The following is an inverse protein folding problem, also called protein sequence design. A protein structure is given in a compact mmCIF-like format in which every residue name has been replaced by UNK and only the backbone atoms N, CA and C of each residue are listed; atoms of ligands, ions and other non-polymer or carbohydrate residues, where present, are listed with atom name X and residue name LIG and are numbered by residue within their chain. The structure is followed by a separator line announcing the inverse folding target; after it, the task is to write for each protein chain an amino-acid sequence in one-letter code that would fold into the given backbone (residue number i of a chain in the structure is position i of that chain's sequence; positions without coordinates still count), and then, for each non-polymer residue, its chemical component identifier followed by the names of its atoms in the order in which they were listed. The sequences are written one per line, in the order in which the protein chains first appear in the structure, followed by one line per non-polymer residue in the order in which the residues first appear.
data_IF_982252808332
#
_entry.id   IF_982252808332
#
_cell.length_a   1.000
_cell.length_b   1.000
_cell.length_c   1.000
_cell.angle_alpha   90.00
_cell.angle_beta   90.00
_cell.angle_gamma   90.00
#
_symmetry.space_group_name_H-M   'P 1'
#
loop_
_entity.id
_entity.type
_entity.pdbx_description
1 polymer ?
#
# COMPACT_ATOMS: atom_id res chain seq x y z
N UNK A 1 -75.00 12.78 -11.88
CA UNK A 1 -73.99 11.56 -12.48
C UNK A 1 -73.42 11.57 -11.42
N UNK A 2 -72.63 12.06 -10.40
CA UNK A 2 -71.48 11.57 -9.58
C UNK A 2 -72.06 11.12 -8.46
N UNK A 3 -73.16 11.37 -8.06
CA UNK A 3 -72.85 10.86 -6.45
C UNK A 3 -73.34 9.45 -6.16
N UNK A 4 -73.87 8.51 -7.04
CA UNK A 4 -73.81 7.46 -7.01
C UNK A 4 -72.33 6.43 -7.39
N UNK A 5 -71.47 6.71 -7.78
CA UNK A 5 -69.89 6.37 -8.08
C UNK A 5 -69.23 6.62 -7.33
N UNK A 6 -69.65 7.49 -6.40
CA UNK A 6 -68.85 7.77 -5.12
C UNK A 6 -68.93 6.67 -3.93
N UNK A 7 -70.67 6.45 -3.89
CA UNK A 7 -70.88 5.33 -2.64
C UNK A 7 -70.47 3.75 -3.25
N UNK A 8 -70.35 3.95 -4.52
CA UNK A 8 -70.64 2.12 -4.69
C UNK A 8 -68.72 1.94 -4.61
N UNK A 9 -67.75 2.91 -4.72
CA UNK A 9 -66.35 2.47 -4.15
C UNK A 9 -65.97 2.24 -2.78
N UNK A 10 -66.60 3.05 -2.15
CA UNK A 10 -66.45 2.77 -0.66
C UNK A 10 -67.13 1.50 0.30
N UNK A 11 -68.40 0.94 -0.46
CA UNK A 11 -68.62 -0.22 -0.67
C UNK A 11 -67.95 -1.69 -0.60
N UNK A 12 -67.39 -1.22 -1.85
CA UNK A 12 -66.28 -2.51 -2.06
C UNK A 12 -64.89 -2.34 -1.41
N UNK A 13 -64.62 -1.17 -0.77
CA UNK A 13 -63.61 -1.34 -0.30
C UNK A 13 -63.81 -1.44 1.68
N UNK A 14 -64.94 -1.65 1.94
CA UNK A 14 -65.23 -2.24 3.19
C UNK A 14 -65.44 -3.53 3.26
N UNK A 15 -65.91 -4.19 1.82
CA UNK A 15 -65.75 -5.67 1.94
C UNK A 15 -64.25 -6.04 1.69
N UNK A 16 -63.76 -6.06 0.58
CA UNK A 16 -61.85 -6.11 1.41
C UNK A 16 -61.46 -6.35 2.62
N UNK A 17 -61.58 -5.22 3.13
CA UNK A 17 -60.99 -5.17 4.49
C UNK A 17 -61.68 -6.21 5.88
N UNK A 18 -62.58 -7.11 5.27
CA UNK A 18 -63.48 -7.54 5.86
C UNK A 18 -62.70 -8.69 6.32
N UNK A 19 -62.46 -9.09 4.78
CA UNK A 19 -61.95 -10.68 3.89
C UNK A 19 -60.57 -10.77 4.85
N UNK A 20 -59.49 -9.70 4.67
CA UNK A 20 -58.52 -9.47 4.67
C UNK A 20 -58.45 -10.24 6.17
N UNK A 21 -59.12 -9.70 6.96
CA UNK A 21 -58.73 -9.70 8.59
C UNK A 21 -59.43 -11.19 9.25
N UNK A 22 -60.12 -12.08 8.35
CA UNK A 22 -60.74 -13.37 8.49
C UNK A 22 -59.62 -14.20 8.29
N UNK A 23 -58.73 -13.92 7.23
CA UNK A 23 -57.69 -14.78 6.33
C UNK A 23 -56.14 -15.13 7.63
N UNK A 24 -56.17 -13.31 7.65
CA UNK A 24 -55.19 -13.33 8.98
C UNK A 24 -55.79 -14.14 10.49
N UNK A 25 -57.32 -14.09 10.50
CA UNK A 25 -57.23 -14.79 11.86
C UNK A 25 -56.97 -16.32 11.89
N UNK A 26 -57.26 -16.30 10.40
CA UNK A 26 -57.68 -18.91 10.49
C UNK A 26 -55.91 -18.67 10.08
N UNK A 27 -54.73 -18.19 9.64
CA UNK A 27 -53.54 -18.54 9.66
C UNK A 27 -52.92 -18.31 11.11
N UNK A 28 -53.21 -17.28 12.17
CA UNK A 28 -52.85 -17.27 13.17
C UNK A 28 -53.55 -18.60 14.17
N UNK A 29 -54.81 -18.77 13.63
CA UNK A 29 -55.89 -20.40 14.18
C UNK A 29 -54.59 -21.78 14.19
N UNK A 30 -54.02 -21.97 13.20
CA UNK A 30 -53.24 -22.90 12.21
C UNK A 30 -51.62 -22.92 13.13
N UNK A 31 -51.43 -21.62 13.56
CA UNK A 31 -49.89 -22.15 14.16
C UNK A 31 -49.99 -22.14 15.89
N UNK A 32 -51.09 -21.98 16.21
CA UNK A 32 -51.41 -22.49 17.55
C UNK A 32 -52.09 -24.53 17.83
N UNK A 33 -52.10 -24.83 16.89
CA UNK A 33 -52.33 -26.38 16.96
C UNK A 33 -51.43 -26.86 17.36
N UNK A 34 -50.04 -26.80 17.27
CA UNK A 34 -48.87 -27.91 17.22
C UNK A 34 -48.04 -27.53 18.45
N UNK A 35 -48.65 -27.85 19.82
CA UNK A 35 -48.03 -28.30 20.80
C UNK A 35 -48.72 -28.59 21.45
N UNK A 36 -48.90 -30.20 21.35
CA UNK A 36 -49.91 -31.05 22.68
C UNK A 36 -49.03 -32.52 23.11
N UNK A 37 -48.23 -32.10 24.12
CA UNK A 37 -47.04 -32.75 24.59
C UNK A 37 -47.99 -34.55 24.17
N UNK A 38 -46.59 -35.51 24.30
CA UNK A 38 -46.98 -37.05 24.98
C UNK A 38 -45.42 -36.68 25.79
N UNK A 39 -45.80 -36.81 27.40
CA UNK A 39 -44.71 -37.54 27.99
C UNK A 39 -44.84 -39.08 27.71
N UNK A 40 -43.86 -39.16 27.27
CA UNK A 40 -42.38 -40.52 26.92
C UNK A 40 -41.69 -40.49 26.96
N UNK A 41 -40.64 -40.90 28.20
CA UNK A 41 -39.45 -41.02 28.64
C UNK A 41 -38.70 -41.76 27.62
N UNK A 42 -38.16 -41.48 26.62
CA UNK A 42 -36.67 -41.90 25.89
C UNK A 42 -35.44 -40.98 26.27
N UNK A 43 -34.85 -41.95 27.08
CA UNK A 43 -33.49 -42.10 27.15
C UNK A 43 -32.73 -41.53 25.94
N UNK A 44 -32.44 -39.94 25.59
CA UNK A 44 -31.54 -39.42 24.93
C UNK A 44 -30.32 -39.77 25.16
N UNK A 45 -29.95 -40.81 24.04
CA UNK A 45 -28.52 -41.09 23.78
C UNK A 45 -27.90 -39.62 22.96
N UNK A 46 -27.34 -38.85 24.03
CA UNK A 46 -26.51 -37.60 23.50
C UNK A 46 -25.10 -38.62 22.41
N UNK A 47 -25.38 -38.41 21.35
CA UNK A 47 -24.49 -38.98 20.41
C UNK A 47 -23.78 -37.56 20.39
N UNK A 48 -22.35 -38.24 21.03
CA UNK A 48 -21.20 -37.10 20.70
C UNK A 48 -20.73 -36.31 19.72
N UNK A 49 -21.24 -35.06 19.97
CA UNK A 49 -21.25 -34.10 18.91
C UNK A 49 -19.70 -34.21 17.97
N UNK A 50 -20.04 -34.66 16.70
CA UNK A 50 -18.23 -34.79 16.38
C UNK A 50 -18.10 -32.95 16.55
N UNK A 51 -16.62 -32.90 16.86
CA UNK A 51 -15.89 -31.50 17.05
C UNK A 51 -16.01 -31.13 15.64
N UNK A 52 -16.24 -29.64 15.40
CA UNK A 52 -16.61 -28.92 14.36
C UNK A 52 -14.94 -29.25 13.15
N UNK A 53 -15.09 -29.76 12.07
CA UNK A 53 -14.15 -29.60 11.51
C UNK A 53 -13.68 -28.34 11.12
N UNK A 54 -12.21 -28.84 12.12
CA UNK A 54 -11.53 -27.15 11.79
C UNK A 54 -11.05 -27.91 9.97
N UNK A 55 -11.24 -26.66 9.63
CA UNK A 55 -10.93 -26.93 7.77
C UNK A 55 -9.67 -25.83 7.90
N UNK A 56 -8.16 -26.63 7.72
CA UNK A 56 -7.18 -26.56 7.93
C UNK A 56 -7.21 -24.84 6.91
N UNK A 57 -6.40 -23.68 8.06
CA UNK A 57 -6.55 -22.36 7.45
C UNK A 57 -4.96 -22.77 6.69
N UNK A 58 -5.14 -22.78 5.73
CA UNK A 58 -3.95 -22.69 4.62
C UNK A 58 -3.35 -21.49 5.52
N UNK A 59 -1.98 -21.48 5.44
CA UNK A 59 -1.18 -20.59 6.64
C UNK A 59 -1.35 -19.17 5.31
N UNK A 60 -1.43 -18.27 5.84
CA UNK A 60 -1.88 -17.25 5.09
C UNK A 60 -0.22 -16.62 4.68
N UNK A 61 0.63 -16.63 3.33
CA UNK A 61 1.22 -15.98 2.87
C UNK A 61 1.83 -14.70 3.52
N UNK A 62 0.88 -13.42 3.35
CA UNK A 62 0.99 -12.49 3.57
C UNK A 62 0.73 -12.03 5.07
N UNK A 63 1.82 -11.73 5.79
CA UNK A 63 1.32 -11.49 7.14
C UNK A 63 2.04 -9.83 7.01
N UNK A 64 0.79 -8.61 7.98
CA UNK A 64 1.03 -7.46 8.63
C UNK A 64 1.65 -7.50 9.81
N UNK A 65 2.52 -6.15 9.75
CA UNK A 65 3.58 -6.43 10.86
C UNK A 65 3.56 -4.82 10.76
N UNK A 66 3.99 -4.76 12.51
CA UNK A 66 4.23 -2.97 12.74
C UNK A 66 5.69 -2.68 11.84
N UNK A 67 5.37 -1.38 11.56
CA UNK A 67 6.02 -0.29 10.60
C UNK A 67 7.73 -0.42 11.40
N UNK A 68 8.68 -0.24 10.27
CA UNK A 68 10.03 -1.29 11.27
C UNK A 68 10.78 0.49 12.47
N UNK A 69 11.22 0.46 13.17
CA UNK A 69 11.76 1.11 14.22
C UNK A 69 11.96 2.52 14.22
N UNK A 70 13.33 1.81 12.99
CA UNK A 70 13.38 3.54 12.66
C UNK A 70 12.43 4.71 12.09
N UNK A 71 11.39 3.73 11.40
CA UNK A 71 10.24 4.73 11.07
C UNK A 71 9.34 5.04 11.72
N UNK A 72 8.98 4.32 12.73
CA UNK A 72 8.28 4.85 13.81
C UNK A 72 9.08 6.20 14.23
N UNK A 73 10.67 5.56 14.95
CA UNK A 73 11.39 7.27 15.56
C UNK A 73 11.35 8.29 14.90
N UNK A 74 11.13 8.52 13.58
CA UNK A 74 11.89 9.20 12.11
C UNK A 74 10.06 10.18 12.74
N UNK A 75 9.20 9.27 12.54
CA UNK A 75 7.41 9.99 12.19
C UNK A 75 7.04 11.23 12.97
N UNK A 76 7.61 10.52 14.20
CA UNK A 76 7.13 11.80 15.37
C UNK A 76 7.66 13.79 14.77
N UNK A 77 8.85 13.46 13.79
CA UNK A 77 9.61 14.69 13.29
C UNK A 77 8.53 14.97 12.38
N UNK A 78 8.41 14.32 11.85
CA UNK A 78 7.09 14.74 11.03
C UNK A 78 5.93 15.33 11.11
N UNK A 79 4.85 14.63 12.08
CA UNK A 79 3.71 15.04 13.21
C UNK A 79 3.09 16.30 12.94
N UNK A 80 4.33 17.69 13.12
CA UNK A 80 3.75 18.84 13.25
C UNK A 80 3.21 19.61 12.11
N UNK A 81 3.81 18.49 10.49
CA UNK A 81 3.63 19.01 9.09
C UNK A 81 2.00 18.85 8.81
N UNK A 82 1.26 19.57 8.22
CA UNK A 82 0.39 19.27 7.45
C UNK A 82 0.37 20.44 6.29
N UNK A 83 1.18 19.41 5.39
CA UNK A 83 1.47 19.39 3.55
C UNK A 83 0.19 20.04 2.68
N UNK A 84 0.42 21.42 2.46
CA UNK A 84 -0.37 21.68 1.47
C UNK A 84 -0.12 21.76 0.18
N UNK A 85 -0.66 20.78 -1.02
CA UNK A 85 -0.33 20.35 -2.63
C UNK A 85 -1.11 21.17 -3.09
N UNK A 86 -0.60 22.07 -4.30
CA UNK A 86 -1.12 22.77 -5.42
C UNK A 86 -0.46 22.35 -6.55
N UNK A 87 -1.49 22.13 -7.68
CA UNK A 87 -0.93 21.91 -8.95
C UNK A 87 -1.39 23.29 -9.38
N UNK A 88 -0.30 24.49 -9.99
CA UNK A 88 -0.09 25.35 -10.72
C UNK A 88 -0.39 25.48 -11.70
N UNK A 89 0.04 24.00 -13.00
CA UNK A 89 -0.02 24.43 -14.31
C UNK A 89 0.28 22.92 -13.96
N UNK A 90 -0.61 22.04 -15.08
CA UNK A 90 -1.31 22.61 -15.79
C UNK A 90 -2.92 22.73 -15.31
N UNK A 91 -3.62 23.82 -15.83
CA UNK A 91 -5.12 24.05 -14.81
C UNK A 91 -5.75 22.89 -15.15
N UNK A 92 -7.06 22.75 -14.91
CA UNK A 92 -8.16 22.20 -14.46
C UNK A 92 -9.12 22.10 -16.28
N UNK A 93 -9.09 21.35 -17.05
CA UNK A 93 -9.98 21.14 -18.48
C UNK A 93 -8.94 22.10 -19.35
N UNK A 94 -7.68 21.94 -19.20
CA UNK A 94 -6.93 22.88 -20.02
C UNK A 94 -6.61 21.82 -21.61
N UNK A 95 -6.65 22.61 -22.46
CA UNK A 95 -6.07 22.17 -24.04
C UNK A 95 -4.87 22.50 -24.30
N UNK A 96 -3.65 21.12 -24.34
CA UNK A 96 -2.40 21.77 -24.99
C UNK A 96 -2.10 21.05 -26.38
N UNK A 97 -1.85 22.54 -27.28
CA UNK A 97 -1.23 22.24 -28.42
C UNK A 97 -0.32 21.17 -28.95
N UNK A 98 0.34 20.79 -27.78
CA UNK A 98 1.89 20.47 -27.75
C UNK A 98 1.35 19.26 -26.94
N UNK A 99 2.43 18.08 -27.33
CA UNK A 99 2.65 16.85 -26.43
C UNK A 99 3.42 16.64 -25.57
N UNK A 100 3.50 17.83 -24.53
CA UNK A 100 4.13 18.24 -23.72
C UNK A 100 3.82 19.07 -22.83
N UNK A 101 3.71 18.69 -21.15
CA UNK A 101 3.81 19.72 -20.68
C UNK A 101 4.77 19.96 -19.40
N UNK A 102 5.02 21.22 -18.61
CA UNK A 102 5.70 21.82 -17.60
C UNK A 102 4.78 22.07 -16.42
N UNK A 103 5.23 20.60 -15.36
CA UNK A 103 4.02 20.62 -14.26
C UNK A 103 4.86 21.48 -13.44
N UNK A 104 4.06 22.45 -12.68
CA UNK A 104 4.29 23.10 -11.58
C UNK A 104 3.64 22.97 -10.34
N UNK A 105 4.16 23.11 -9.31
CA UNK A 105 3.78 22.34 -8.29
C UNK A 105 4.00 23.86 -6.73
N UNK A 106 3.02 24.22 -6.14
CA UNK A 106 3.31 24.75 -4.70
C UNK A 106 2.76 24.00 -3.49
N UNK A 107 3.87 24.10 -2.56
CA UNK A 107 3.73 22.93 -1.56
C UNK A 107 4.23 24.04 -0.25
N UNK A 108 3.19 24.09 0.80
CA UNK A 108 3.13 24.78 1.96
C UNK A 108 3.15 23.67 3.08
N UNK A 109 3.47 24.01 3.82
CA UNK A 109 4.01 23.27 5.71
C UNK A 109 4.52 22.01 5.25
N UNK A 110 5.68 21.53 4.35
CA UNK A 110 6.30 20.54 4.67
C UNK A 110 8.10 21.17 3.54
N UNK A 111 8.34 20.92 4.35
CA UNK A 111 10.09 21.05 3.39
C UNK A 111 10.32 19.61 1.93
N UNK A 112 10.20 20.29 0.93
CA UNK A 112 10.53 19.48 -0.18
C UNK A 112 12.15 19.39 -0.17
N UNK A 113 12.61 18.46 -0.09
CA UNK A 113 14.27 18.36 -0.22
C UNK A 113 14.75 16.66 -0.51
N UNK A 114 16.18 16.39 -0.86
CA UNK A 114 16.50 15.35 -0.81
C UNK A 114 17.71 14.81 -0.46
N UNK A 115 18.34 14.37 0.46
CA UNK A 115 19.60 13.94 1.09
C UNK A 115 20.50 13.77 0.59
N UNK A 116 21.66 14.66 0.22
CA UNK A 116 22.75 14.24 -0.83
C UNK A 116 23.42 13.05 -0.36
N UNK A 117 23.78 12.44 0.49
CA UNK A 117 24.12 11.11 0.98
C UNK A 117 23.05 10.05 1.39
N UNK A 118 21.97 10.31 1.89
CA UNK A 118 20.76 9.38 2.56
C UNK A 118 20.50 9.37 1.08
N UNK A 119 20.04 9.85 0.14
CA UNK A 119 19.28 9.79 -1.37
C UNK A 119 17.50 9.52 -0.69
N UNK A 120 17.37 10.20 0.32
CA UNK A 120 15.62 10.22 0.99
C UNK A 120 15.65 11.72 1.37
N UNK A 121 14.25 12.01 1.76
CA UNK A 121 13.83 13.23 1.96
C UNK A 121 12.15 13.68 1.44
N UNK A 122 11.56 14.23 2.25
CA UNK A 122 9.95 14.99 1.95
C UNK A 122 9.75 15.18 0.27
N UNK A 123 8.63 14.65 -0.29
CA UNK A 123 9.25 14.84 -2.03
C UNK A 123 7.27 14.79 -2.12
N UNK A 124 7.14 14.91 -3.44
CA UNK A 124 5.98 14.61 -4.18
C UNK A 124 5.89 13.57 -4.93
N UNK A 125 4.92 12.03 -4.55
CA UNK A 125 4.20 11.52 -5.64
C UNK A 125 3.41 12.02 -6.44
N UNK A 126 4.13 12.06 -8.03
CA UNK A 126 3.40 12.61 -9.31
C UNK A 126 3.29 11.50 -9.98
N UNK A 127 1.77 11.21 -10.08
CA UNK A 127 1.24 10.45 -10.96
C UNK A 127 0.18 10.57 -11.83
N UNK A 128 1.14 10.53 -13.31
CA UNK A 128 -0.11 10.60 -14.40
C UNK A 128 -0.58 9.13 -14.99
N UNK A 129 -1.94 9.77 -15.20
CA UNK A 129 -3.11 8.57 -15.25
C UNK A 129 -2.91 7.30 -14.80
N UNK A 130 -2.48 6.66 -14.79
CA UNK A 130 -2.27 4.97 -14.18
C UNK A 130 -0.86 4.38 -14.25
N UNK A 131 -0.19 5.45 -14.12
CA UNK A 131 1.66 5.23 -14.26
C UNK A 131 1.96 5.14 -13.15
N UNK A 132 2.87 4.28 -12.84
CA UNK A 132 3.84 4.37 -11.33
C UNK A 132 4.30 6.03 -10.97
N UNK A 133 4.63 6.60 -10.06
CA UNK A 133 4.94 7.64 -9.62
C UNK A 133 6.09 8.02 -10.18
N UNK A 134 6.35 9.57 -10.39
CA UNK A 134 7.48 9.98 -10.22
C UNK A 134 7.77 10.74 -8.97
N UNK A 135 8.83 10.47 -8.10
CA UNK A 135 9.15 11.25 -6.96
C UNK A 135 9.78 13.02 -7.62
N UNK A 136 9.45 13.90 -7.04
CA UNK A 136 9.70 14.94 -7.19
C UNK A 136 10.39 15.73 -5.68
N UNK A 137 11.54 15.78 -5.72
CA UNK A 137 12.16 16.57 -4.41
C UNK A 137 12.71 17.98 -4.47
N UNK A 138 12.21 18.50 -5.79
CA UNK A 138 12.70 20.25 -5.78
C UNK A 138 11.10 20.51 -6.78
N UNK A 139 10.23 21.62 -6.02
CA UNK A 139 9.53 22.09 -6.52
C UNK A 139 9.66 23.70 -7.22
N UNK A 140 11.05 23.87 -7.08
CA UNK A 140 11.43 25.16 -8.00
C UNK A 140 11.34 24.86 -9.64
N UNK A 141 11.65 23.61 -9.95
CA UNK A 141 12.01 23.39 -11.34
C UNK A 141 10.78 22.78 -11.76
N UNK A 142 10.48 23.18 -12.69
CA UNK A 142 9.16 22.18 -13.77
C UNK A 142 9.62 20.81 -14.02
N UNK A 143 8.40 19.74 -13.48
CA UNK A 143 8.21 18.30 -13.86
C UNK A 143 7.83 18.22 -15.20
N UNK A 144 8.89 18.59 -16.08
CA UNK A 144 8.56 18.00 -17.76
C UNK A 144 7.92 16.53 -18.13
N UNK A 145 6.70 16.64 -18.37
CA UNK A 145 6.18 15.82 -19.20
C UNK A 145 6.17 15.57 -20.69
N UNK A 146 7.20 14.22 -21.20
CA UNK A 146 6.70 14.55 -22.49
C UNK A 146 6.50 13.30 -23.40
N UNK A 147 6.12 13.61 -24.62
CA UNK A 147 5.62 12.42 -25.57
C UNK A 147 3.81 11.86 -25.17
N UNK A 148 3.49 12.81 -24.29
CA UNK A 148 1.66 12.59 -24.19
C UNK A 148 1.18 11.87 -25.78
N UNK A 149 -0.01 11.03 -25.34
CA UNK A 149 -0.46 10.67 -26.35
C UNK A 149 -1.99 11.84 -26.25
N UNK A 150 -2.00 11.91 -27.90
CA UNK A 150 -3.49 13.03 -27.70
C UNK A 150 -4.59 12.51 -26.97
N UNK A 151 -5.28 12.81 -26.11
CA UNK A 151 -6.53 12.42 -25.36
C UNK A 151 -6.35 13.16 -24.20
N UNK A 152 -7.05 12.87 -23.25
CA UNK A 152 -7.36 13.41 -21.37
C UNK A 152 -6.14 12.93 -21.03
N UNK A 153 -5.71 13.71 -19.91
CA UNK A 153 -4.43 12.76 -18.98
C UNK A 153 -5.31 13.64 -17.46
N UNK A 154 -5.16 12.68 -16.42
CA UNK A 154 -5.22 12.66 -15.12
C UNK A 154 -3.99 13.05 -14.19
N UNK A 155 -3.23 14.25 -13.62
CA UNK A 155 -2.20 14.10 -12.73
C UNK A 155 -2.92 14.59 -11.25
N UNK A 156 -2.47 13.29 -10.83
CA UNK A 156 -2.63 13.62 -9.33
C UNK A 156 -1.15 13.46 -8.61
N UNK A 157 -1.20 13.93 -7.52
CA UNK A 157 -0.19 14.11 -6.88
C UNK A 157 -0.72 14.74 -5.06
N UNK A 158 0.39 14.28 -4.29
CA UNK A 158 0.73 14.26 -2.98
C UNK A 158 1.75 14.23 -2.00
N UNK A 159 2.13 14.44 -1.02
CA UNK A 159 3.14 14.86 -0.13
C UNK A 159 2.96 13.43 0.33
N UNK A 160 4.92 13.50 0.92
CA UNK A 160 5.02 12.21 0.46
C UNK A 160 6.49 12.34 1.77
N UNK A 161 6.30 11.28 2.92
CA UNK A 161 7.43 11.03 3.93
C UNK A 161 8.82 10.92 2.97
N UNK A 162 9.92 10.81 4.13
CA UNK A 162 10.87 10.57 3.44
C UNK A 162 10.58 8.62 2.76
N UNK A 163 10.48 7.92 3.42
CA UNK A 163 10.05 6.43 2.98
C UNK A 163 8.69 6.17 2.45
N UNK A 164 8.34 6.94 1.72
CA UNK A 164 7.34 7.02 0.44
C UNK A 164 6.39 6.84 1.09
N UNK A 165 5.48 6.61 2.55
CA UNK A 165 4.43 7.18 2.90
C UNK A 165 3.55 8.27 2.98
N UNK A 166 2.52 8.31 2.00
CA UNK A 166 1.95 9.39 1.89
C UNK A 166 1.03 10.35 2.54
N UNK A 167 0.78 11.93 2.91
CA UNK A 167 0.53 12.46 4.20
C UNK A 167 -0.79 12.21 3.89
N UNK A 168 -1.58 11.94 4.60
CA UNK A 168 -3.35 12.09 4.61
C UNK A 168 -4.19 13.03 5.37
N UNK A 169 -3.74 14.17 5.26
CA UNK A 169 -4.60 15.36 6.14
C UNK A 169 -4.76 15.85 4.90
N UNK A 170 -5.79 16.74 5.31
CA UNK A 170 -6.70 17.86 4.06
C UNK A 170 -6.00 18.57 3.39
N UNK A 171 -5.88 18.72 2.08
CA UNK A 171 -5.11 19.35 1.57
C UNK A 171 -3.27 18.83 0.77
N UNK A 172 -3.22 17.56 1.63
CA UNK A 172 -2.10 16.84 1.11
C UNK A 172 -1.86 16.44 -0.41
N UNK A 173 -3.40 16.32 -0.90
CA UNK A 173 -3.11 15.85 -2.15
C UNK A 173 -4.04 16.77 -2.87
N UNK A 174 -3.29 16.71 -4.66
CA UNK A 174 -4.03 17.77 -5.56
C UNK A 174 -4.49 16.66 -6.81
N UNK A 175 -5.18 17.15 -7.44
CA UNK A 175 -5.79 16.86 -8.49
C UNK A 175 -6.06 17.20 -9.95
N UNK A 176 -5.95 17.07 -11.04
CA UNK A 176 -6.02 18.19 -12.86
C UNK A 176 -6.12 16.89 -13.34
N UNK A 177 -7.40 17.57 -14.18
CA UNK A 177 -7.58 16.55 -15.61
C UNK A 177 -7.27 17.90 -16.94
N UNK A 178 -6.61 17.34 -17.45
CA UNK A 178 -5.98 18.53 -19.05
C UNK A 178 -5.94 17.48 -20.02
N UNK A 179 -6.11 18.20 -21.37
CA UNK A 179 -5.89 17.38 -22.39
C UNK A 179 -4.97 17.69 -23.98
N UNK A 180 -4.67 17.26 -23.92
CA UNK A 180 -4.07 16.77 -25.18
C UNK A 180 -4.11 16.84 -26.56
N UNK A 181 -4.04 17.83 -27.29
CA UNK A 181 -4.73 18.16 -28.48
C UNK A 181 -6.75 17.87 -28.91
N UNK A 182 -7.22 17.13 -28.08
CA UNK A 182 -8.49 16.47 -27.88
C UNK A 182 -8.88 16.10 -26.98
N UNK A 183 -9.77 16.06 -26.40
CA UNK A 183 -10.83 15.87 -25.31
C UNK A 183 -11.04 14.14 -25.27
N UNK A 184 -10.92 13.04 -24.94
CA UNK A 184 -11.34 11.81 -24.94
C UNK A 184 -12.29 11.20 -23.47
N UNK A 185 -12.46 10.28 -23.10
CA UNK A 185 -12.92 9.70 -22.45
C UNK A 185 -11.93 8.44 -21.19
N UNK A 186 -11.00 8.61 -22.13
CA UNK A 186 -9.98 7.77 -21.10
C UNK A 186 -9.46 8.84 -20.48
N UNK A 187 -8.47 8.27 -18.89
CA UNK A 187 -7.82 8.68 -18.01
C UNK A 187 -9.06 10.11 -17.61
N UNK A 188 -10.17 9.90 -17.84
CA UNK A 188 -11.27 10.94 -17.06
C UNK A 188 -11.96 10.29 -15.90
N UNK A 189 -11.01 10.31 -14.58
CA UNK A 189 -12.47 9.86 -13.21
C UNK A 189 -13.53 10.47 -13.44
N UNK A 190 -14.90 10.02 -12.90
CA UNK A 190 -15.94 10.63 -12.67
C UNK A 190 -15.81 11.68 -11.14
N UNK A 191 -15.95 12.89 -10.91
CA UNK A 191 -15.51 13.45 -9.71
C UNK A 191 -16.72 13.37 -8.50
N UNK A 192 -17.75 12.32 -8.85
CA UNK A 192 -18.97 12.42 -8.42
C UNK A 192 -18.76 10.73 -7.46
N UNK A 193 -17.56 9.48 -7.92
CA UNK A 193 -17.13 8.64 -7.83
C UNK A 193 -16.15 8.56 -6.74
N UNK A 194 -16.04 7.90 -5.90
CA UNK A 194 -14.74 7.75 -5.34
C UNK A 194 -13.48 7.30 -6.43
N UNK A 195 -12.10 7.96 -6.09
CA UNK A 195 -10.79 7.65 -6.63
C UNK A 195 -9.75 7.01 -5.74
N UNK A 196 -9.45 5.95 -6.07
CA UNK A 196 -8.52 5.15 -5.98
C UNK A 196 -7.28 5.83 -6.43
N UNK A 197 -6.06 6.00 -5.77
CA UNK A 197 -4.78 6.23 -6.09
C UNK A 197 -3.53 5.25 -5.59
N UNK A 198 -3.13 4.31 -6.35
CA UNK A 198 -2.15 3.60 -5.89
C UNK A 198 -0.93 3.92 -5.46
N UNK A 199 -0.13 4.01 -4.94
CA UNK A 199 0.83 4.81 -4.44
C UNK A 199 2.50 3.64 -4.04
N UNK A 200 2.06 2.44 -3.31
CA UNK A 200 2.98 1.82 -3.11
C UNK A 200 2.12 0.04 -3.17
N UNK A 201 3.03 -1.06 -3.15
CA UNK A 201 4.49 -0.92 -3.37
C UNK A 201 4.19 -0.65 -4.60
N UNK A 202 5.89 -0.34 -4.66
CA UNK A 202 6.13 0.05 -6.65
C UNK A 202 7.62 -0.29 -6.94
N UNK A 203 8.01 -0.67 -7.93
CA UNK A 203 9.69 -0.40 -8.09
C UNK A 203 10.63 -2.05 -7.63
N UNK A 204 11.06 -1.74 -6.37
CA UNK A 204 12.38 -2.67 -6.36
C UNK A 204 12.29 -2.64 -4.85
N UNK A 205 12.53 -3.62 -4.26
CA UNK A 205 12.62 -3.64 -2.75
C UNK A 205 13.68 -4.32 -2.11
N UNK A 206 14.77 -3.92 -1.60
CA UNK A 206 15.98 -4.33 -1.00
C UNK A 206 15.52 -5.45 0.43
N UNK A 207 14.39 -5.29 1.03
CA UNK A 207 14.00 -5.50 2.17
C UNK A 207 12.63 -5.39 2.79
N UNK A 208 12.05 -6.24 3.41
CA UNK A 208 10.93 -6.59 4.07
C UNK A 208 10.78 -6.05 5.94
N UNK A 209 10.00 -5.48 6.05
CA UNK A 209 8.59 -5.39 5.63
C UNK A 209 8.45 -4.40 4.29
N UNK A 210 7.32 -4.66 3.30
CA UNK A 210 7.22 -3.57 2.12
C UNK A 210 6.11 -3.18 2.92
N UNK A 211 6.16 -2.05 2.03
CA UNK A 211 4.68 -1.09 2.80
C UNK A 211 4.04 -0.84 1.63
N UNK A 212 2.58 -1.00 2.15
CA UNK A 212 1.60 -0.75 0.80
C UNK A 212 0.94 0.33 1.34
N UNK A 213 0.74 1.45 0.66
CA UNK A 213 0.48 2.59 0.89
C UNK A 213 -1.06 3.06 -0.63
N UNK A 214 -2.06 4.15 -0.33
CA UNK A 214 -2.72 4.57 -1.30
C UNK A 214 -3.19 5.39 -0.69
N UNK A 215 -3.74 6.26 -1.88
CA UNK A 215 -4.16 7.58 -1.39
C UNK A 215 -6.08 7.70 -1.58
N UNK A 216 -6.75 8.01 -0.93
CA UNK A 216 -8.29 7.96 -1.42
C UNK A 216 -8.65 9.57 -1.26
N UNK A 217 -9.31 9.68 -2.74
CA UNK A 217 -10.07 11.16 -3.24
C UNK A 217 -11.63 10.83 -3.40
N UNK A 218 -12.14 11.34 -2.71
CA UNK A 218 -13.62 11.59 -2.91
C UNK A 218 -14.38 10.50 -1.93
N UNK A 219 -13.80 9.83 -1.44
CA UNK A 219 -14.55 8.52 -0.11
C UNK A 219 -14.84 8.92 0.81
N UNK A 220 -16.06 8.68 0.81
CA UNK A 220 -16.58 8.91 2.57
C UNK A 220 -15.72 8.69 3.55
N UNK A 221 -15.84 9.07 5.14
CA UNK A 221 -15.06 9.55 5.94
C UNK A 221 -15.51 7.64 6.73
N UNK A 222 -15.20 6.18 7.04
CA UNK A 222 -15.88 5.04 7.42
C UNK A 222 -16.23 6.03 9.04
N UNK A 223 -17.54 6.50 9.02
CA UNK A 223 -18.48 6.71 10.34
C UNK A 223 -18.17 4.84 11.09
N UNK A 224 -17.34 5.28 11.56
CA UNK A 224 -17.35 3.92 13.02
C UNK A 224 -19.08 3.56 13.08
N UNK A 225 -18.91 2.29 13.98
CA UNK A 225 -20.51 1.53 13.78
C UNK A 225 -21.37 1.93 14.99
N UNK A 226 -21.31 3.87 15.38
CA UNK A 226 -21.91 4.41 16.31
C UNK A 226 -22.00 5.81 15.70
N UNK A 227 -23.00 5.98 15.72
CA UNK A 227 -23.75 7.22 15.36
C UNK A 227 -24.85 7.18 14.19
N UNK A 228 -26.51 6.80 14.15
CA UNK A 228 -27.15 7.39 13.19
C UNK A 228 -27.84 8.48 13.88
N UNK A 229 -26.48 9.67 13.52
CA UNK A 229 -27.07 10.94 13.58
C UNK A 229 -27.78 11.34 12.55
N UNK A 230 -29.84 11.39 13.34
CA UNK A 230 -30.94 11.48 12.39
C UNK A 230 -30.74 13.00 11.66
N UNK A 231 -30.05 13.60 10.76
CA UNK A 231 -30.44 15.16 10.63
C UNK A 231 -29.36 15.77 9.65
N UNK A 232 -28.32 14.56 8.82
CA UNK A 232 -28.22 15.20 7.45
C UNK A 232 -28.18 14.72 6.54
N UNK A 233 -28.92 14.82 5.35
CA UNK A 233 -28.95 14.49 4.43
C UNK A 233 -27.65 14.87 3.15
N UNK A 234 -26.65 13.46 3.50
CA UNK A 234 -25.44 13.28 2.73
C UNK A 234 -25.84 12.84 1.34
N UNK A 235 -25.66 13.83 0.17
CA UNK A 235 -25.87 13.53 -0.78
C UNK A 235 -24.67 12.31 -1.36
N UNK A 236 -24.07 11.81 -0.55
CA UNK A 236 -23.07 10.33 -0.87
C UNK A 236 -24.03 9.17 -0.72
N UNK A 237 -23.75 8.42 -1.92
CA UNK A 237 -24.62 7.32 -2.32
C UNK A 237 -24.44 6.05 -1.03
N UNK A 238 -25.36 5.79 -0.18
CA UNK A 238 -25.40 4.91 1.01
C UNK A 238 -24.36 3.56 0.33
N UNK A 239 -24.59 3.27 -0.31
CA UNK A 239 -23.92 1.94 -1.04
C UNK A 239 -22.50 2.20 -1.07
N UNK A 240 -21.43 3.18 -0.76
CA UNK A 240 -20.51 3.78 -0.25
C UNK A 240 -20.07 3.89 0.99
N UNK A 241 -20.47 3.91 1.87
CA UNK A 241 -20.04 4.54 2.93
C UNK A 241 -19.59 3.97 3.99
N UNK A 242 -19.59 2.33 3.62
CA UNK A 242 -18.29 1.37 3.88
C UNK A 242 -17.77 0.86 2.94
N UNK A 243 -17.08 1.32 2.15
CA UNK A 243 -16.04 1.11 1.18
C UNK A 243 -14.93 0.02 1.93
N UNK A 244 -14.39 -0.75 1.10
CA UNK A 244 -13.29 -1.34 1.26
C UNK A 244 -12.49 -1.55 -0.43
N UNK A 245 -11.11 -1.78 0.77
CA UNK A 245 -10.04 -1.45 -0.14
C UNK A 245 -9.82 -3.54 -0.53
N UNK A 246 -9.49 -3.89 -1.75
CA UNK A 246 -9.30 -5.60 -2.00
C UNK A 246 -7.95 -5.03 -2.51
N UNK A 247 -6.65 -5.58 -1.45
CA UNK A 247 -5.54 -5.91 -2.06
C UNK A 247 -5.76 -7.68 -1.96
N UNK A 248 -4.57 -7.76 -3.57
CA UNK A 248 -3.91 -9.53 -4.36
C UNK A 248 -2.86 -9.08 -4.49
N UNK A 249 -2.44 -10.09 -3.77
CA UNK A 249 -0.39 -10.07 -3.56
C UNK A 249 -0.51 -11.36 -4.80
N UNK A 250 -0.39 -11.78 -5.29
CA UNK A 250 0.24 -13.14 -6.27
C UNK A 250 -1.09 -14.35 -6.34
N UNK A 251 -2.49 -13.59 -5.94
CA UNK A 251 -3.60 -14.89 -6.46
C UNK A 251 -4.01 -14.67 -5.12
N UNK A 252 -2.98 -13.98 -4.01
CA UNK A 252 -3.73 -14.24 -2.55
C UNK A 252 -4.45 -12.60 -1.97
N UNK A 253 -5.58 -12.49 -1.76
CA UNK A 253 -6.22 -11.55 -1.31
C UNK A 253 -6.79 -11.27 0.07
N UNK A 254 -6.98 -10.14 0.73
CA UNK A 254 -7.48 -9.47 1.94
C UNK A 254 -8.42 -7.88 1.64
N UNK A 255 -8.95 -8.06 2.92
CA UNK A 255 -9.22 -6.68 2.73
C UNK A 255 -8.81 -5.51 3.58
N UNK A 256 -8.78 -4.05 3.09
CA UNK A 256 -8.66 -3.83 4.10
C UNK A 256 -10.18 -2.41 4.05
N UNK A 257 -10.31 -2.25 5.62
CA UNK A 257 -11.42 -1.35 5.74
C UNK A 257 -10.96 0.03 6.68
N UNK A 258 -9.48 0.22 6.61
CA UNK A 258 -9.17 1.71 7.16
C UNK A 258 -8.22 2.09 5.86
N UNK A 259 -8.19 3.84 5.83
CA UNK A 259 -7.40 4.82 4.82
C UNK A 259 -5.90 4.66 5.90
N UNK A 260 -5.21 3.55 6.01
CA UNK A 260 -3.77 3.22 6.50
C UNK A 260 -2.82 2.94 5.78
N UNK A 261 -1.59 2.96 6.32
CA UNK A 261 -0.46 2.29 5.37
C UNK A 261 0.06 1.37 6.50
N UNK A 262 -0.07 0.49 5.75
CA UNK A 262 0.25 -1.14 6.31
C UNK A 262 1.59 -1.77 5.93
N UNK A 263 2.36 -2.51 6.87
CA UNK A 263 3.65 -2.94 6.36
C UNK A 263 3.15 -4.64 6.48
N UNK A 264 3.82 -5.27 5.08
CA UNK A 264 3.43 -6.66 4.71
C UNK A 264 4.38 -7.18 4.55
N UNK A 265 4.95 -8.75 5.23
CA UNK A 265 5.41 -9.71 4.68
C UNK A 265 5.88 -11.13 3.82
N UNK A 266 6.12 -11.41 3.87
CA UNK A 266 5.60 -12.93 3.16
C UNK A 266 5.74 -12.83 1.19
N UNK A 267 6.82 -11.80 0.97
CA UNK A 267 6.78 -11.60 -0.66
C UNK A 267 7.67 -12.66 -0.80
N UNK A 268 7.49 -13.28 -1.95
CA UNK A 268 9.25 -14.02 -2.53
C UNK A 268 10.02 -13.43 -3.63
N UNK A 269 10.93 -13.76 -2.96
CA UNK A 269 12.38 -13.26 -3.99
C UNK A 269 11.86 -13.29 -5.94
N UNK A 270 12.40 -11.77 -6.31
CA UNK A 270 11.62 -11.70 -7.91
C UNK A 270 10.30 -11.20 -7.53
N UNK A 271 10.12 -11.49 -8.66
CA UNK A 271 8.68 -10.57 -9.32
C UNK A 271 7.35 -11.01 -8.64
N UNK A 272 6.70 -10.11 -8.03
CA UNK A 272 5.42 -9.88 -7.49
C UNK A 272 4.82 -8.88 -7.95
N UNK A 273 3.10 -9.49 -8.20
CA UNK A 273 1.79 -8.31 -8.42
C UNK A 273 1.76 -8.36 -7.26
N UNK A 274 0.73 -7.20 -7.18
CA UNK A 274 0.25 -6.44 -6.57
C UNK A 274 -1.07 -5.75 -7.22
N UNK A 275 -2.32 -5.90 -6.52
CA UNK A 275 -3.77 -5.07 -6.97
C UNK A 275 -4.16 -4.34 -6.39
N UNK A 276 -4.87 -3.25 -6.56
CA UNK A 276 -5.69 -2.79 -5.20
C UNK A 276 -6.96 -2.60 -5.90
N UNK A 277 -7.92 -2.32 -5.55
CA UNK A 277 -9.53 -2.78 -5.84
C UNK A 277 -10.31 -1.62 -4.77
N UNK A 278 -11.28 -0.39 -5.34
CA UNK A 278 -11.80 0.05 -4.80
C UNK A 278 -13.13 -0.72 -4.52
N UNK A 279 -13.83 -0.98 -3.53
CA UNK A 279 -14.80 -2.03 -3.25
C UNK A 279 -16.09 -0.90 -2.66
N UNK A 280 -17.32 -1.18 -3.53
CA UNK A 280 -18.67 -0.80 -2.73
C UNK A 280 -18.96 -1.39 -0.71
N UNK A 281 -20.09 -1.10 -0.87
CA UNK A 281 -20.68 -2.06 0.81
C UNK A 281 -20.43 -3.58 0.34
N UNK A 282 -20.96 -3.90 -0.62
CA UNK A 282 -21.69 -5.11 -1.22
C UNK A 282 -20.27 -6.08 -1.20
N UNK A 283 -19.30 -5.40 -1.64
CA UNK A 283 -17.93 -5.99 -1.68
C UNK A 283 -17.80 -5.85 -3.29
N UNK A 284 -18.41 -5.39 -4.58
CA UNK A 284 -17.98 -5.49 -5.64
C UNK A 284 -17.66 -3.91 -5.84
N UNK A 285 -16.58 -4.77 -7.37
CA UNK A 285 -15.73 -3.22 -7.67
C UNK A 285 -16.60 -1.83 -8.29
N UNK A 286 -16.32 -0.74 -7.42
CA UNK A 286 -16.54 0.63 -8.16
C UNK A 286 -16.14 1.29 -8.99
N UNK A 287 -16.73 0.71 -10.45
CA UNK A 287 -16.04 1.67 -11.64
C UNK A 287 -16.01 2.94 -12.03
N UNK A 288 -14.71 3.35 -11.27
CA UNK A 288 -14.32 4.52 -11.77
C UNK A 288 -12.26 4.09 -11.91
N UNK A 289 -12.22 5.45 -13.27
CA UNK A 289 -10.77 5.13 -14.03
C UNK A 289 -10.02 5.08 -12.79
N UNK A 290 -9.20 4.07 -12.55
CA UNK A 290 -8.38 3.91 -11.90
C UNK A 290 -8.62 3.36 -10.34
N UNK A 291 -9.69 2.80 -10.31
CA UNK A 291 -9.94 2.38 -9.28
C UNK A 291 -9.95 0.44 -8.97
N UNK A 292 -9.27 0.16 -9.80
CA UNK A 292 -8.30 -1.43 -9.94
C UNK A 292 -7.35 -1.08 -10.44
N UNK A 293 -6.27 -1.40 -9.79
CA UNK A 293 -4.70 -1.12 -10.34
C UNK A 293 -4.14 -2.22 -10.13
N UNK A 294 -2.84 -2.69 -10.69
CA UNK A 294 -2.23 -3.60 -11.04
C UNK A 294 -0.65 -3.17 -10.74
N UNK A 295 0.13 -3.51 -10.31
CA UNK A 295 1.73 -3.26 -10.21
C UNK A 295 2.50 -4.51 -9.94
N UNK A 296 3.85 -4.41 -10.50
CA UNK A 296 4.91 -5.41 -10.79
C UNK A 296 5.50 -4.97 -9.83
N UNK A 297 6.01 -5.72 -8.57
CA UNK A 297 7.37 -4.98 -7.74
C UNK A 297 8.43 -6.25 -8.27
N UNK A 298 9.69 -5.76 -7.97
CA UNK A 298 10.80 -6.62 -7.72
C UNK A 298 11.34 -7.13 -6.27
N UNK A 299 11.28 -8.08 -5.39
CA UNK A 299 11.89 -8.19 -4.64
C UNK A 299 12.96 -8.57 -4.24
N UNK A 300 14.41 -8.36 -3.87
CA UNK A 300 15.40 -9.17 -3.86
C UNK A 300 16.22 -8.77 -2.38
N UNK A 301 16.06 -9.50 -1.44
CA UNK A 301 16.91 -9.60 -0.30
C UNK A 301 18.05 -8.96 -0.05
N UNK A 302 18.13 -8.15 0.84
CA UNK A 302 20.31 -7.73 0.64
C UNK A 302 20.12 -6.31 0.12
N UNK A 303 19.52 -5.82 -0.17
CA UNK A 303 19.57 -4.03 -0.60
C UNK A 303 20.26 -3.65 0.46
N UNK A 304 21.11 -2.66 -0.58
CA UNK A 304 22.09 -1.73 0.19
C UNK A 304 21.60 -0.41 -0.04
N UNK A 305 20.72 0.02 -0.26
CA UNK A 305 20.47 1.35 -0.41
C UNK A 305 19.84 1.70 1.33
N UNK A 306 19.41 3.30 1.15
CA UNK A 306 19.01 3.44 2.62
C UNK A 306 17.62 3.46 3.16
N UNK A 307 16.76 2.76 2.68
CA UNK A 307 15.17 2.54 2.75
C UNK A 307 15.70 1.09 3.48
N UNK A 308 15.83 -0.10 2.95
CA UNK A 308 16.44 -1.19 2.94
C UNK A 308 16.89 -1.24 3.92
N UNK A 309 18.03 -0.39 4.33
CA UNK A 309 18.82 -0.68 5.78
C UNK A 309 17.90 0.06 6.77
N UNK A 310 16.89 0.83 6.78
CA UNK A 310 16.31 1.46 8.08
C UNK A 310 14.98 0.12 8.13
N UNK A 311 15.02 -0.09 6.76
CA UNK A 311 13.58 -1.46 7.45
C UNK A 311 14.59 -2.63 7.79
N UNK A 312 15.69 -2.82 7.51
CA UNK A 312 16.22 -4.15 8.42
C UNK A 312 16.83 -3.96 10.03
N UNK A 313 16.55 -2.14 10.16
CA UNK A 313 16.98 -1.55 11.37
C UNK A 313 18.74 -1.87 11.43
N UNK A 314 19.47 -1.89 9.89
CA UNK A 314 20.50 -2.04 10.18
C UNK A 314 21.27 -0.68 10.50
N UNK A 315 20.17 0.85 10.64
CA UNK A 315 20.90 2.19 11.07
C UNK A 315 19.78 2.73 11.86
N UNK A 316 20.15 3.62 12.58
CA UNK A 316 19.59 4.09 13.87
C UNK A 316 18.43 5.42 13.01
N UNK A 317 17.94 5.86 13.90
CA UNK A 317 16.88 7.19 13.15
C UNK A 317 17.60 8.59 13.25
N UNK A 318 18.82 8.64 14.86
CA UNK A 318 20.17 9.31 14.20
C UNK A 318 20.37 9.36 13.33
N UNK A 319 21.11 7.85 12.22
CA UNK A 319 22.42 8.13 11.99
C UNK A 319 21.46 8.65 10.62
N UNK A 320 20.01 8.62 10.04
CA UNK A 320 19.26 9.14 9.11
C UNK A 320 18.46 10.05 9.37
N UNK A 321 18.22 11.08 10.49
CA UNK A 321 17.47 11.79 10.58
C UNK A 321 17.57 13.12 9.62
N UNK A 322 18.90 13.26 9.07
CA UNK A 322 18.89 14.23 8.06
C UNK A 322 18.43 13.81 7.08
N UNK A 323 17.25 12.97 6.79
CA UNK A 323 16.24 12.87 6.00
C UNK A 323 14.65 13.48 6.35
N UNK A 324 14.57 13.64 7.33
CA UNK A 324 13.32 14.37 8.24
C UNK A 324 14.09 15.80 8.28
N UNK A 325 15.14 16.52 8.70
CA UNK A 325 15.22 17.57 8.99
C UNK A 325 16.62 18.04 7.96
N UNK A 326 16.15 18.56 7.06
CA UNK A 326 17.64 19.52 6.45
C UNK A 326 18.87 20.27 7.04
N UNK A 327 18.71 20.48 8.19
CA UNK A 327 19.53 21.89 8.99
C UNK A 327 20.10 20.42 10.09
N UNK A 328 19.73 19.12 10.01
CA UNK A 328 20.38 18.51 11.01
C UNK A 328 21.82 18.02 10.47
N UNK A 329 22.89 18.46 11.51
CA UNK A 329 24.04 17.97 11.87
C UNK A 329 24.26 16.66 12.86
N UNK A 330 24.71 16.10 12.21
CA UNK A 330 25.16 14.41 12.62
C UNK A 330 26.04 15.05 13.66
N UNK A 331 25.59 14.85 15.55
CA UNK A 331 26.95 14.88 16.02
C UNK A 331 27.49 13.83 16.04
N UNK A 332 29.08 13.47 16.19
CA UNK A 332 29.98 12.47 16.36
C UNK A 332 29.65 11.87 17.60
N UNK A 333 28.76 10.38 17.43
CA UNK A 333 28.48 9.91 18.81
C UNK A 333 29.61 9.17 18.98
N UNK A 334 30.62 9.67 19.59
CA UNK A 334 32.03 9.04 20.53
C UNK A 334 31.42 7.16 20.75
N UNK A 335 31.35 6.84 19.93
CA UNK A 335 31.42 5.24 19.82
C UNK A 335 32.14 4.83 21.65
N UNK A 336 31.23 3.89 22.40
CA UNK A 336 31.60 3.79 23.70
C UNK A 336 32.65 2.93 23.59
N UNK A 337 33.43 3.56 24.01
CA UNK A 337 35.07 2.96 24.11
C UNK A 337 34.77 1.85 24.92
N UNK A 338 34.72 0.69 23.98
CA UNK A 338 35.06 -0.83 25.13
C UNK A 338 35.91 -0.32 26.52
N UNK A 339 35.58 -0.47 27.32
CA UNK A 339 36.07 -0.23 28.87
C UNK A 339 36.75 -1.23 29.26
N UNK A 340 37.60 -1.36 28.85
CA UNK A 340 39.00 -2.53 29.11
C UNK A 340 38.62 -2.60 30.52
N UNK A 341 37.88 -3.97 30.69
CA UNK A 341 37.41 -4.18 32.02
C UNK A 341 39.38 -4.17 33.01
N UNK A 342 39.44 -3.52 33.65
CA UNK A 342 41.03 -3.84 34.67
C UNK A 342 41.43 -4.77 34.96
N UNK A 343 42.57 -5.44 34.47
CA UNK A 343 43.10 -6.22 34.65
C UNK A 343 43.62 -6.65 36.39
N UNK A 344 42.65 -7.64 36.50
CA UNK A 344 43.08 -7.58 38.58
C UNK A 344 44.51 -8.36 38.25
N UNK A 345 45.11 -7.31 39.04
CA UNK A 345 46.83 -7.68 38.90
C UNK A 345 46.57 -8.76 40.11
N UNK A 346 46.82 -9.98 39.84
CA UNK A 346 46.95 -11.16 41.59
C UNK A 346 48.24 -11.11 41.68
N UNK A 347 48.71 -10.31 42.90
CA UNK A 347 49.90 -10.55 43.52
C UNK A 347 50.04 -12.24 43.89
N UNK A 348 51.35 -12.18 43.48
CA UNK A 348 51.80 -13.31 43.70
C UNK A 348 52.18 -13.93 45.12
N UNK A 349 51.38 -15.53 45.62
CA UNK A 349 51.74 -16.02 46.73
C UNK A 349 53.07 -17.37 46.49
N UNK A 350 53.97 -17.28 47.52
CA UNK A 350 55.29 -18.01 47.62
C UNK A 350 55.42 -19.24 47.13
N UNK A 351 55.78 -20.23 46.14
CA UNK A 351 56.84 -21.29 46.29
C UNK A 351 56.69 -22.77 47.63
N UNK A 352 55.88 -23.66 46.90
CA UNK A 352 56.54 -24.89 47.16
C UNK A 352 57.35 -25.87 45.98
N UNK A 353 58.39 -26.84 46.39
CA UNK A 353 59.32 -27.14 45.77
C UNK A 353 59.44 -28.47 45.48
N UNK A 354 59.33 -29.56 44.31
CA UNK A 354 59.61 -30.66 43.86
C UNK A 354 58.76 -31.79 43.05
N UNK A 355 59.14 -31.85 42.44
CA UNK A 355 60.34 -32.31 41.82
C UNK A 355 60.10 -33.46 40.22
N UNK A 356 60.81 -33.16 39.23
CA UNK A 356 61.41 -34.04 38.55
C UNK A 356 60.59 -35.01 37.73
N UNK A 357 60.54 -35.11 36.35
CA UNK A 357 61.66 -35.70 35.41
C UNK A 357 60.97 -35.26 33.80
N UNK A 358 61.76 -34.64 33.14
CA UNK A 358 61.69 -35.02 31.30
C UNK A 358 61.36 -36.58 31.10
N UNK A 359 60.88 -36.60 29.83
CA UNK A 359 61.66 -36.15 28.25
C UNK A 359 60.98 -35.88 27.11
N UNK A 360 61.47 -34.92 26.39
CA UNK A 360 61.03 -34.32 25.20
C UNK A 360 61.23 -35.38 24.07
N UNK A 361 61.52 -35.26 22.92
CA UNK A 361 59.98 -35.19 21.51
C UNK A 361 59.58 -36.17 20.96
N UNK A 362 59.17 -36.11 19.36
CA UNK A 362 60.06 -35.11 18.45
C UNK A 362 59.04 -34.11 17.61
N UNK A 363 59.64 -33.48 16.86
CA UNK A 363 59.43 -32.34 15.52
C UNK A 363 59.67 -32.98 14.47
N UNK A 364 59.19 -32.78 13.47
CA UNK A 364 58.24 -32.75 12.26
C UNK A 364 58.26 -33.37 11.00
N UNK A 365 57.46 -33.22 10.00
CA UNK A 365 58.05 -32.73 8.38
C UNK A 365 57.44 -31.96 8.13
N UNK A 366 57.95 -30.82 7.72
CA UNK A 366 58.18 -29.71 6.59
C UNK A 366 57.79 -30.38 5.21
N UNK A 367 56.30 -30.46 4.18
CA UNK A 367 56.39 -30.35 2.81
C UNK A 367 55.85 -29.04 2.52
N UNK A 368 56.58 -28.30 1.48
CA UNK A 368 56.77 -27.70 0.45
C UNK A 368 55.40 -27.49 -0.24
N UNK A 369 55.52 -25.60 -0.70
CA UNK A 369 55.02 -25.25 -1.72
C UNK A 369 54.45 -25.92 -2.93
N UNK A 370 53.93 -25.74 -3.56
CA UNK A 370 53.34 -25.99 -4.98
C UNK A 370 52.35 -24.90 -5.40
N UNK A 371 53.10 -23.90 -6.59
CA UNK A 371 52.35 -22.59 -7.11
C UNK A 371 51.44 -22.53 -7.97
N UNK A 372 50.24 -22.20 -8.05
CA UNK A 372 49.10 -22.48 -8.93
C UNK A 372 49.21 -21.94 -10.34
N UNK A 373 49.03 -22.53 -11.63
CA UNK A 373 49.17 -22.45 -12.86
C UNK A 373 48.46 -21.29 -13.25
N UNK A 374 48.55 -20.32 -14.33
CA UNK A 374 47.88 -19.54 -14.64
C UNK A 374 47.31 -20.18 -16.21
N UNK A 375 45.96 -20.04 -15.59
CA UNK A 375 45.21 -19.84 -17.09
C UNK A 375 44.44 -18.67 -17.49
N UNK A 376 44.96 -18.43 -18.80
CA UNK A 376 43.99 -17.17 -19.08
C UNK A 376 43.23 -17.72 -19.79
N UNK A 377 41.64 -17.58 -19.51
CA UNK A 377 40.33 -17.31 -19.90
C UNK A 377 39.96 -15.88 -20.96
N UNK A 378 39.91 -16.64 -22.20
CA UNK A 378 40.06 -15.81 -23.45
C UNK A 378 38.27 -14.90 -23.09
N UNK A 379 38.56 -13.28 -23.27
CA UNK A 379 37.19 -12.79 -23.35
C UNK A 379 36.59 -13.17 -24.49
N UNK A 380 35.47 -13.13 -25.17
CA UNK A 380 34.39 -13.54 -26.02
C UNK A 380 34.08 -11.76 -26.49
N UNK A 381 33.86 -11.28 -26.95
CA UNK A 381 33.15 -9.60 -26.88
C UNK A 381 31.60 -9.76 -27.46
N UNK A 382 30.67 -8.79 -26.85
CA UNK A 382 29.40 -8.85 -26.37
C UNK A 382 29.28 -8.23 -27.64
N UNK A 383 27.58 -8.90 -28.50
CA UNK A 383 27.03 -8.34 -29.81
C UNK A 383 26.66 -6.71 -29.63
N UNK A 384 26.72 -5.74 -30.59
CA UNK A 384 26.51 -4.68 -30.56
C UNK A 384 25.34 -4.59 -31.14
N UNK A 385 23.98 -4.24 -31.26
CA UNK A 385 22.73 -3.91 -31.66
C UNK A 385 23.05 -2.78 -32.69
N UNK A 386 23.14 -3.30 -33.55
CA UNK A 386 22.23 -2.61 -34.83
C UNK A 386 21.89 -3.35 -35.43
N UNK A 387 20.79 -2.82 -36.35
CA UNK A 387 20.38 -3.55 -37.67
C UNK A 387 18.63 -4.55 -37.41
N UNK A 388 17.66 -3.35 -37.51
CA UNK A 388 16.20 -3.47 -37.56
C UNK A 388 16.30 -2.95 -38.71
N UNK A 389 16.22 -3.64 -40.52
CA UNK A 389 15.99 -2.82 -41.08
C UNK A 389 14.58 -2.44 -41.58
N UNK A 390 13.95 -1.10 -42.55
CA UNK A 390 13.02 -0.69 -42.66
C UNK A 390 12.33 -1.22 -43.69
N UNK A 391 11.37 -1.92 -44.24
CA UNK A 391 10.87 -2.10 -45.52
C UNK A 391 10.32 -0.89 -45.98
N UNK A 392 10.66 -0.30 -47.32
CA UNK A 392 10.03 0.51 -47.97
C UNK A 392 8.84 0.10 -48.75
N UNK A 393 7.94 1.19 -48.36
CA UNK A 393 6.75 1.17 -50.08
C UNK A 393 7.26 0.60 -51.22
N UNK A 394 6.14 0.38 -51.31
CA UNK A 394 5.78 0.24 -52.75
C UNK A 394 4.83 0.69 -53.81
N UNK A 395 4.48 2.04 -54.04
CA UNK A 395 3.44 2.06 -54.93
C UNK A 395 2.80 1.10 -55.51
N UNK A 396 1.57 0.66 -56.02
CA UNK A 396 0.62 1.36 -57.61
C UNK A 396 -0.25 1.20 -57.09
N UNK A 397 -1.77 1.67 -57.22
CA UNK A 397 -1.95 2.53 -58.90
C UNK A 397 -3.36 1.79 -59.36
N UNK A 398 -4.17 2.05 -59.28
CA UNK A 398 -5.08 2.71 -60.37
C UNK A 398 -6.28 3.41 -59.52
#
# INVERSE_FOLDING_TARGET
MNHKLMQMKNSIFKSCFSLTRWIIAIIIAFYVSACTDKAGGQDVVIEPQKPPIEIPQTPRQFSEVSPPQVIQELESDLEPYQPQVLIVNPIFDQVLEENSVAVRFQVRDLPIFKHPQLQLGPHLHVILDNQPYIPVYDVNIPLVLKDLAAGTHTLRVFASRPWHESFKNEGAYAQTTFHVLTKSSDNNPDPNLPLLTYSRPNGNYGAEPIMLDFYLGNAPLHMGAQENLEGEESNVDSNIGNWRIRCTINGESFVLDNWETIYLKGFKPGKNWVELEFLDNEGNPVKNVFNSTVRMIDYQPGGQDTLSKMVRGEVTAQEVRGIVDPNYVETPTSKPSSVTRPEIEVRPTPETVEGKLEPTPPTPPTETLSTPETVEGKLEPTPSNRDIINPRNTNLGT
#
